data_IF_988167713360
#
_entry.id   IF_988167713360
#
_cell.length_a   1.000
_cell.length_b   1.000
_cell.length_c   1.000
_cell.angle_alpha   90.00
_cell.angle_beta   90.00
_cell.angle_gamma   90.00
#
_symmetry.space_group_name_H-M   'P 1'
#
loop_
_entity.id
_entity.type
_entity.pdbx_description
1 polymer ?
#
# COMPACT_ATOMS: atom_id res chain seq x y z
N UNK A 1 16.45 -2.98 -14.01
CA UNK A 1 15.42 -4.23 -13.18
C UNK A 1 14.93 -3.05 -11.85
N UNK A 2 13.97 -3.31 -11.61
CA UNK A 2 14.00 -2.71 -10.31
C UNK A 2 14.05 -3.82 -9.09
N UNK A 3 14.54 -3.43 -7.95
CA UNK A 3 15.16 -3.76 -6.98
C UNK A 3 14.26 -3.09 -5.37
N UNK A 4 13.47 -3.44 -4.87
CA UNK A 4 12.18 -2.99 -4.16
C UNK A 4 12.96 -3.46 -2.44
N UNK A 5 13.64 -3.15 -2.32
CA UNK A 5 14.66 -3.39 -0.72
C UNK A 5 13.70 -2.80 0.34
N UNK A 6 13.13 -3.50 1.44
CA UNK A 6 13.10 -3.53 3.10
C UNK A 6 14.06 -2.06 3.54
N UNK A 7 13.43 -1.50 4.30
CA UNK A 7 14.13 -0.10 4.74
C UNK A 7 15.62 -0.65 5.55
N UNK A 8 15.55 -2.08 5.94
CA UNK A 8 16.61 -2.29 7.07
C UNK A 8 17.42 -3.42 6.06
N UNK A 9 17.22 -3.29 4.78
CA UNK A 9 17.88 -4.00 3.54
C UNK A 9 18.39 -3.03 2.70
N UNK A 10 18.34 -1.86 2.64
CA UNK A 10 18.63 -0.60 1.98
C UNK A 10 20.30 -0.11 2.24
N UNK A 11 21.00 -0.56 2.99
CA UNK A 11 22.34 -0.01 3.28
C UNK A 11 23.28 -1.31 2.49
N UNK A 12 22.52 -2.45 2.00
CA UNK A 12 23.29 -3.35 1.30
C UNK A 12 23.07 -3.13 -0.30
N UNK A 13 22.80 -2.17 -0.38
CA UNK A 13 22.19 -1.93 -2.00
C UNK A 13 23.08 -0.42 -2.39
N UNK A 14 23.69 0.30 -0.84
CA UNK A 14 24.04 1.49 -1.08
C UNK A 14 24.93 2.01 -2.38
N UNK A 15 25.29 1.09 -2.93
CA UNK A 15 26.37 1.08 -4.14
C UNK A 15 25.84 1.02 -5.55
N UNK A 16 24.63 1.18 -5.31
CA UNK A 16 23.81 0.98 -6.99
C UNK A 16 23.17 2.47 -7.09
N UNK A 17 22.52 2.61 -8.27
CA UNK A 17 21.63 3.59 -8.89
C UNK A 17 20.09 3.67 -8.15
N UNK A 18 19.73 4.47 -7.46
CA UNK A 18 18.44 4.95 -6.56
C UNK A 18 17.67 4.94 -8.00
N UNK A 19 15.93 4.60 -7.58
CA UNK A 19 15.23 5.37 -8.49
C UNK A 19 14.99 6.84 -7.96
N UNK A 20 14.60 7.69 -9.31
CA UNK A 20 14.57 9.12 -9.43
C UNK A 20 13.73 9.43 -8.57
N UNK A 21 12.14 9.13 -8.72
CA UNK A 21 10.91 9.23 -8.01
C UNK A 21 10.70 7.73 -7.77
N UNK A 22 10.31 8.02 -6.26
CA UNK A 22 9.81 6.72 -5.17
C UNK A 22 8.24 6.50 -6.00
N UNK A 23 7.37 8.03 -6.41
CA UNK A 23 6.30 7.13 -6.80
C UNK A 23 6.21 6.65 -8.52
N UNK A 24 6.95 7.31 -9.33
CA UNK A 24 7.08 6.69 -10.72
C UNK A 24 7.66 5.13 -10.50
N UNK A 25 8.75 5.17 -10.37
CA UNK A 25 9.18 4.03 -9.80
C UNK A 25 8.10 2.97 -9.47
N UNK A 26 7.44 3.16 -8.63
CA UNK A 26 6.29 2.22 -8.16
C UNK A 26 5.25 2.07 -8.78
N UNK A 27 4.57 3.15 -9.77
CA UNK A 27 3.84 2.76 -11.01
C UNK A 27 4.55 2.14 -12.49
N UNK A 28 5.74 2.11 -12.49
CA UNK A 28 6.57 1.24 -13.51
C UNK A 28 6.60 0.30 -13.02
N UNK A 29 7.06 -0.06 -11.64
CA UNK A 29 7.21 -1.53 -11.16
C UNK A 29 6.28 -2.05 -11.15
N UNK A 30 5.34 -1.71 -10.64
CA UNK A 30 4.02 -2.06 -10.63
C UNK A 30 3.36 -2.87 -12.01
N UNK A 31 3.31 -2.16 -13.04
CA UNK A 31 3.15 -2.31 -14.66
C UNK A 31 3.73 -3.38 -15.50
N UNK A 32 5.45 -3.78 -14.78
CA UNK A 32 5.92 -4.52 -14.84
C UNK A 32 6.88 -5.25 -14.34
N UNK A 33 5.85 -6.37 -13.89
CA UNK A 33 5.94 -7.23 -12.01
C UNK A 33 7.20 -8.12 -12.90
N UNK A 34 7.85 -8.41 -14.60
CA UNK A 34 8.65 -9.29 -14.55
C UNK A 34 9.78 -8.54 -14.53
N UNK A 35 10.16 -7.49 -13.95
CA UNK A 35 11.41 -6.72 -14.42
C UNK A 35 11.64 -5.97 -12.96
N UNK A 36 10.77 -6.59 -11.86
CA UNK A 36 10.53 -6.03 -10.31
C UNK A 36 10.72 -7.56 -9.19
N UNK A 37 11.70 -7.17 -8.40
CA UNK A 37 12.24 -7.60 -7.40
C UNK A 37 11.55 -7.00 -6.06
N UNK A 38 11.02 -7.41 -4.93
CA UNK A 38 11.07 -7.54 -3.68
C UNK A 38 12.29 -7.96 -2.74
N UNK A 39 13.02 -8.08 -1.89
CA UNK A 39 14.04 -8.14 -1.36
C UNK A 39 14.53 -7.45 -0.03
N UNK A 40 14.33 -8.63 0.91
CA UNK A 40 15.28 -8.43 2.58
C UNK A 40 16.41 -9.56 2.83
N UNK A 41 17.08 -9.09 3.63
CA UNK A 41 18.09 -10.68 4.31
C UNK A 41 17.55 -10.42 6.11
N UNK A 42 17.94 -12.15 5.77
CA UNK A 42 18.11 -12.57 7.69
C UNK A 42 19.46 -12.84 7.44
N UNK A 43 19.56 -13.04 8.91
CA UNK A 43 21.11 -13.42 9.47
C UNK A 43 20.93 -15.26 10.20
N UNK A 44 22.09 -15.65 9.41
CA UNK A 44 22.20 -16.83 9.38
C UNK A 44 23.57 -17.21 9.87
N UNK A 45 23.97 -17.75 11.25
CA UNK A 45 25.53 -17.54 11.48
C UNK A 45 26.07 -16.81 11.28
N UNK A 46 25.77 -15.81 11.88
CA UNK A 46 26.70 -14.19 11.07
C UNK A 46 26.81 -13.88 10.25
N UNK A 47 26.25 -14.53 8.84
CA UNK A 47 26.49 -14.34 8.01
C UNK A 47 24.77 -13.52 7.26
N UNK A 48 24.72 -12.74 6.35
CA UNK A 48 23.54 -12.49 5.72
C UNK A 48 23.42 -12.77 4.64
N UNK A 49 22.05 -13.74 4.88
CA UNK A 49 21.17 -14.33 3.52
C UNK A 49 20.08 -13.35 3.24
N UNK A 50 20.39 -12.85 1.65
CA UNK A 50 19.71 -12.27 1.48
C UNK A 50 18.66 -13.29 0.13
N UNK A 51 17.40 -12.58 0.26
CA UNK A 51 16.23 -13.09 -0.25
C UNK A 51 15.23 -12.27 -1.58
N UNK A 52 15.54 -12.88 -2.57
CA UNK A 52 14.58 -11.89 -3.56
C UNK A 52 13.67 -12.77 -4.06
N UNK A 53 12.16 -11.59 -3.74
CA UNK A 53 11.17 -12.74 -4.82
C UNK A 53 10.86 -11.90 -5.70
N UNK A 54 10.23 -12.35 -6.63
CA UNK A 54 10.10 -12.06 -7.95
C UNK A 54 8.67 -11.47 -8.21
N UNK A 55 8.15 -10.97 -8.43
CA UNK A 55 6.86 -9.84 -8.36
C UNK A 55 6.18 -10.28 -9.65
N UNK A 56 6.19 -11.16 -10.49
CA UNK A 56 5.54 -11.41 -11.49
C UNK A 56 5.03 -13.32 -11.07
N UNK A 57 5.79 -13.82 -10.51
CA UNK A 57 5.83 -15.24 -9.93
C UNK A 57 6.19 -16.08 -8.59
N UNK A 58 6.21 -17.20 -8.36
CA UNK A 58 7.39 -17.53 -7.05
C UNK A 58 8.39 -17.72 -7.12
N UNK A 59 9.38 -17.21 -8.13
CA UNK A 59 10.09 -17.43 -8.55
C UNK A 59 11.34 -16.83 -7.27
N UNK A 60 12.31 -17.45 -6.85
CA UNK A 60 12.72 -16.92 -5.85
C UNK A 60 14.28 -16.70 -5.83
N UNK A 61 15.05 -16.00 -5.48
CA UNK A 61 16.52 -16.17 -5.63
C UNK A 61 17.31 -15.83 -4.16
N UNK A 62 17.88 -17.02 -3.44
CA UNK A 62 18.78 -16.78 -2.10
C UNK A 62 20.13 -16.93 -2.37
N UNK A 63 20.53 -15.61 -2.11
CA UNK A 63 22.42 -15.28 -1.70
C UNK A 63 22.71 -15.45 -0.64
N UNK A 64 23.74 -16.04 -0.61
CA UNK A 64 24.43 -16.54 0.94
C UNK A 64 25.53 -15.69 1.02
N UNK A 65 26.01 -15.09 2.41
CA UNK A 65 27.19 -14.71 2.46
C UNK A 65 27.45 -13.04 2.27
N UNK A 66 26.25 -12.33 1.97
CA UNK A 66 26.82 -11.07 1.67
C UNK A 66 27.20 -10.03 2.97
N UNK A 67 27.99 -9.66 2.49
CA UNK A 67 29.15 -8.63 3.78
C UNK A 67 29.70 -7.48 2.94
N UNK A 68 30.08 -6.34 3.75
CA UNK A 68 30.65 -5.23 3.01
C UNK A 68 31.86 -5.49 2.10
N UNK A 69 32.47 -6.00 1.95
CA UNK A 69 33.28 -6.83 0.87
C UNK A 69 32.86 -7.18 -0.17
N UNK A 70 31.59 -7.73 -0.65
CA UNK A 70 31.15 -8.39 -1.50
C UNK A 70 29.47 -7.71 -2.32
N UNK A 71 29.09 -6.86 -1.39
CA UNK A 71 27.68 -6.22 -1.87
C UNK A 71 28.42 -5.40 -3.16
N UNK A 72 29.12 -5.05 -4.12
CA UNK A 72 29.52 -4.49 -4.77
C UNK A 72 29.28 -5.39 -6.14
N UNK A 73 29.55 -6.62 -5.65
CA UNK A 73 29.36 -7.85 -6.66
C UNK A 73 27.67 -8.49 -6.76
N UNK A 74 27.12 -7.72 -5.89
CA UNK A 74 25.58 -8.29 -5.73
C UNK A 74 24.70 -8.22 -7.03
N UNK A 75 25.00 -7.65 -7.88
CA UNK A 75 24.07 -8.09 -9.07
C UNK A 75 24.75 -9.24 -9.79
N UNK A 76 26.08 -9.20 -10.02
CA UNK A 76 26.75 -10.28 -10.36
C UNK A 76 26.08 -11.23 -10.24
N UNK A 77 26.04 -11.80 -8.60
CA UNK A 77 25.61 -13.02 -7.81
C UNK A 77 24.56 -13.36 -8.31
N UNK A 78 23.80 -12.35 -8.18
CA UNK A 78 22.23 -12.38 -8.56
C UNK A 78 22.23 -12.59 -9.60
N UNK A 79 22.95 -12.76 -10.64
CA UNK A 79 22.62 -13.39 -11.87
C UNK A 79 22.87 -14.24 -12.77
N UNK A 80 24.38 -14.52 -11.64
CA UNK A 80 24.76 -16.31 -11.43
C UNK A 80 23.74 -16.74 -11.30
N UNK A 81 23.52 -16.86 -9.78
CA UNK A 81 22.58 -17.85 -9.14
C UNK A 81 21.09 -18.01 -9.94
N UNK A 82 20.51 -16.50 -10.21
CA UNK A 82 19.25 -16.59 -11.20
C UNK A 82 19.49 -17.67 -12.75
N UNK A 83 20.68 -17.43 -13.32
CA UNK A 83 21.05 -18.33 -14.41
C UNK A 83 21.00 -19.58 -14.09
N UNK A 84 21.73 -20.08 -13.03
CA UNK A 84 21.63 -21.27 -12.48
C UNK A 84 19.76 -22.05 -12.03
N UNK A 85 19.31 -21.51 -11.35
CA UNK A 85 17.87 -21.25 -11.36
C UNK A 85 17.03 -21.66 -12.75
N UNK A 86 17.44 -20.94 -13.47
CA UNK A 86 16.50 -20.61 -14.80
C UNK A 86 16.65 -21.86 -15.38
N UNK A 87 18.08 -22.50 -15.72
CA UNK A 87 18.34 -23.65 -16.20
C UNK A 87 17.29 -24.95 -15.64
N UNK A 88 17.19 -24.86 -14.29
CA UNK A 88 16.68 -26.26 -13.53
C UNK A 88 15.09 -26.05 -13.69
N UNK A 89 15.09 -24.87 -14.22
CA UNK A 89 13.10 -25.11 -14.38
C UNK A 89 12.84 -25.14 -16.00
N UNK A 90 14.19 -25.00 -16.64
CA UNK A 90 13.63 -25.95 -18.21
C UNK A 90 13.57 -24.49 -18.78
N UNK A 91 14.22 -23.62 -18.12
CA UNK A 91 14.45 -22.24 -19.71
C UNK A 91 15.24 -22.30 -20.16
N UNK A 92 15.92 -21.96 -21.40
CA UNK A 92 16.92 -21.69 -22.15
C UNK A 92 17.78 -20.60 -21.85
N UNK A 93 18.98 -20.63 -21.87
CA UNK A 93 20.17 -19.39 -21.84
C UNK A 93 19.69 -18.41 -22.68
N UNK A 94 19.42 -18.43 -23.98
CA UNK A 94 18.60 -17.32 -24.90
C UNK A 94 17.84 -16.40 -23.93
N UNK A 95 17.13 -17.40 -23.26
CA UNK A 95 15.96 -16.15 -22.96
C UNK A 95 16.37 -15.81 -21.83
N UNK A 96 17.36 -16.23 -20.78
CA UNK A 96 17.98 -15.57 -19.48
C UNK A 96 18.66 -14.09 -20.50
N UNK A 97 19.57 -14.34 -21.31
CA UNK A 97 20.13 -13.24 -22.05
C UNK A 97 19.41 -12.51 -22.06
N UNK A 98 18.17 -12.90 -23.07
CA UNK A 98 17.11 -11.57 -23.27
C UNK A 98 16.60 -11.07 -22.13
N UNK A 99 16.32 -11.56 -21.12
CA UNK A 99 15.76 -11.43 -19.61
C UNK A 99 15.93 -9.92 -19.25
N UNK A 100 17.83 -10.40 -18.97
CA UNK A 100 19.13 -10.12 -18.53
C UNK A 100 18.63 -8.21 -19.25
N UNK A 101 19.46 -8.41 -20.61
CA UNK A 101 19.26 -7.50 -21.49
C UNK A 101 17.63 -6.61 -21.29
N UNK A 102 16.46 -6.94 -21.63
CA UNK A 102 15.53 -6.04 -21.23
C UNK A 102 15.21 -5.49 -19.80
N UNK A 103 15.49 -6.59 -18.65
CA UNK A 103 15.20 -5.84 -17.63
C UNK A 103 16.61 -4.40 -17.41
N UNK A 104 17.54 -4.42 -17.96
CA UNK A 104 18.62 -3.60 -17.58
C UNK A 104 18.87 -3.38 -16.55
N UNK A 105 20.00 -2.33 -15.88
CA UNK A 105 20.68 -2.01 -15.24
C UNK A 105 19.58 -1.82 -13.71
N UNK A 106 20.44 -2.04 -12.53
CA UNK A 106 19.72 -2.02 -11.13
C UNK A 106 19.41 -0.93 -10.77
N UNK A 107 17.86 -0.31 -10.55
CA UNK A 107 17.11 0.82 -9.93
C UNK A 107 16.35 0.30 -8.28
N UNK A 108 17.26 0.92 -7.49
CA UNK A 108 17.00 0.86 -5.62
C UNK A 108 15.92 1.64 -5.83
N UNK A 109 14.97 0.81 -4.59
CA UNK A 109 13.61 1.55 -4.57
C UNK A 109 13.38 1.06 -3.26
N UNK A 110 12.36 1.67 -2.30
CA UNK A 110 11.33 1.50 -1.58
C UNK A 110 10.54 -0.12 -2.03
N UNK A 111 10.35 -0.41 -0.76
CA UNK A 111 9.16 -1.59 -1.28
C UNK A 111 7.91 -1.01 -1.62
N UNK A 112 7.41 -2.12 -3.12
CA UNK A 112 5.71 -0.87 -3.59
C UNK A 112 4.71 -1.36 -3.24
N UNK A 113 4.72 -2.53 -2.52
CA UNK A 113 3.57 -3.61 -2.57
C UNK A 113 3.71 -3.97 -1.26
N UNK A 114 2.64 -4.02 -0.11
CA UNK A 114 1.96 -5.11 1.43
C UNK A 114 1.85 -6.68 1.07
N UNK A 115 1.27 -6.73 -0.30
CA UNK A 115 1.15 -8.41 -0.71
C UNK A 115 2.82 -8.96 -0.68
N UNK A 116 3.20 -8.01 -1.40
CA UNK A 116 4.90 -8.63 -1.64
C UNK A 116 5.86 -8.38 -0.72
N UNK A 117 5.92 -7.61 0.20
CA UNK A 117 6.06 -7.69 1.76
C UNK A 117 5.47 -8.89 2.77
N UNK A 118 4.20 -9.16 2.31
CA UNK A 118 3.49 -10.65 3.04
C UNK A 118 4.29 -11.81 2.47
N UNK A 119 4.39 -11.54 1.02
CA UNK A 119 4.79 -13.09 0.67
C UNK A 119 6.65 -13.40 0.85
N UNK A 120 7.28 -12.22 0.60
CA UNK A 120 8.98 -12.28 1.01
C UNK A 120 9.10 -12.56 2.80
N UNK A 121 8.04 -12.22 3.45
CA UNK A 121 8.03 -12.73 4.83
C UNK A 121 7.51 -14.14 5.09
N UNK A 122 6.59 -14.34 4.33
CA UNK A 122 6.46 -16.03 4.41
C UNK A 122 7.85 -17.01 3.87
N UNK A 123 8.09 -16.44 2.61
CA UNK A 123 9.46 -16.89 2.18
C UNK A 123 10.75 -17.05 2.88
N UNK A 124 10.63 -15.83 3.86
CA UNK A 124 11.90 -15.41 5.11
C UNK A 124 11.50 -16.86 6.23
N UNK A 125 9.99 -17.71 6.43
CA UNK A 125 10.23 -17.58 7.59
C UNK A 125 10.30 -19.13 6.81
N UNK A 126 10.24 -19.74 5.83
CA UNK A 126 10.51 -21.16 5.67
C UNK A 126 11.76 -21.31 5.25
N UNK A 127 12.45 -20.66 4.77
CA UNK A 127 14.33 -20.31 4.80
C UNK A 127 14.90 -20.12 6.53
N UNK A 128 14.09 -19.71 7.15
CA UNK A 128 14.60 -20.25 8.57
C UNK A 128 14.42 -21.45 8.90
N UNK A 129 13.37 -22.02 8.97
CA UNK A 129 13.19 -23.27 8.97
C UNK A 129 14.24 -24.28 8.68
N UNK A 130 14.22 -24.35 6.69
CA UNK A 130 15.71 -24.82 6.28
C UNK A 130 17.18 -24.80 6.50
N UNK A 131 17.40 -23.48 7.11
CA UNK A 131 19.04 -23.08 7.74
C UNK A 131 19.04 -23.75 9.02
N UNK A 132 17.45 -23.84 9.94
CA UNK A 132 17.46 -24.41 11.38
C UNK A 132 17.89 -26.38 11.02
N UNK A 133 17.40 -26.58 9.92
CA UNK A 133 17.60 -28.21 9.37
C UNK A 133 18.74 -28.20 8.62
N UNK A 134 20.26 -27.10 8.92
CA UNK A 134 21.21 -27.67 8.19
C UNK A 134 21.30 -27.21 6.82
N UNK A 135 20.19 -26.84 5.64
CA UNK A 135 19.79 -26.93 4.58
C UNK A 135 20.74 -25.37 4.35
N UNK A 136 22.27 -25.40 3.83
CA UNK A 136 22.95 -23.66 3.12
C UNK A 136 22.72 -23.92 1.74
N UNK A 137 22.38 -24.80 0.98
CA UNK A 137 23.01 -24.50 -0.50
C UNK A 137 21.93 -23.41 -0.99
N UNK A 138 22.75 -22.12 -1.36
CA UNK A 138 21.47 -21.12 -2.23
C UNK A 138 21.19 -21.89 -3.22
N UNK A 139 21.53 -22.46 -3.91
CA UNK A 139 20.60 -22.98 -5.25
C UNK A 139 19.54 -24.09 -4.59
N UNK A 140 19.83 -24.56 -3.99
CA UNK A 140 18.90 -25.60 -3.58
C UNK A 140 17.65 -24.84 -2.79
N UNK A 141 18.16 -24.06 -1.78
CA UNK A 141 16.62 -23.13 -1.20
C UNK A 141 16.42 -22.44 -2.34
N UNK A 142 16.58 -22.00 -3.09
CA UNK A 142 16.23 -21.21 -4.13
C UNK A 142 15.27 -21.98 -4.96
N UNK A 143 15.56 -23.13 -5.69
CA UNK A 143 14.47 -23.87 -6.65
C UNK A 143 13.58 -23.89 -5.18
N UNK A 144 13.58 -24.67 -3.96
CA UNK A 144 12.48 -24.90 -3.31
C UNK A 144 11.94 -24.27 -2.74
N UNK A 145 12.29 -23.22 -2.43
CA UNK A 145 11.61 -21.72 -1.92
C UNK A 145 10.81 -21.22 -3.45
N UNK A 146 10.95 -21.41 -4.86
CA UNK A 146 10.35 -21.03 -5.65
C UNK A 146 9.13 -22.27 -5.92
N UNK A 147 9.00 -23.35 -5.25
CA UNK A 147 7.92 -24.10 -5.96
C UNK A 147 6.75 -23.44 -4.46
N UNK A 148 6.61 -22.78 -4.02
CA UNK A 148 6.07 -22.44 -2.81
C UNK A 148 5.07 -21.44 -2.88
N UNK A 149 3.64 -22.35 -3.25
CA UNK A 149 2.30 -21.38 -3.98
C UNK A 149 2.23 -19.87 -2.98
N UNK A 150 2.08 -19.08 -4.12
CA UNK A 150 1.74 -17.64 -3.36
C UNK A 150 0.30 -17.25 -4.05
N UNK A 151 -0.52 -16.50 -2.73
CA UNK A 151 -1.69 -16.16 -3.06
C UNK A 151 -1.43 -14.47 -3.73
N UNK A 152 -2.10 -14.17 -4.74
CA UNK A 152 -2.49 -12.74 -5.59
C UNK A 152 -3.90 -11.84 -4.53
N UNK A 153 -4.99 -12.68 -4.93
CA UNK A 153 -5.91 -12.39 -4.56
C UNK A 153 -6.57 -13.17 -3.98
N UNK A 154 -7.95 -13.16 -3.20
CA UNK A 154 -8.88 -14.01 -3.12
C UNK A 154 -9.23 -15.15 -3.97
N UNK A 155 -8.56 -16.47 -3.57
CA UNK A 155 -9.34 -17.53 -4.70
C UNK A 155 -8.04 -17.60 -5.65
N UNK A 156 -7.05 -16.33 -6.30
CA UNK A 156 -5.77 -16.65 -6.99
C UNK A 156 -5.04 -16.86 -6.46
N UNK A 157 -4.26 -17.79 -7.01
CA UNK A 157 -2.59 -18.27 -6.74
C UNK A 157 -1.83 -18.46 -8.05
N UNK A 158 -0.49 -18.14 -7.99
CA UNK A 158 0.66 -19.07 -8.71
C UNK A 158 1.27 -19.82 -8.26
N UNK A 159 1.02 -20.99 -8.96
CA UNK A 159 2.37 -22.04 -8.86
C UNK A 159 3.34 -21.74 -9.19
N UNK A 160 4.73 -22.39 -8.33
CA UNK A 160 6.15 -23.30 -9.16
C UNK A 160 5.98 -23.01 -10.49
N UNK A 161 4.71 -24.22 -10.92
CA UNK A 161 4.73 -24.88 -12.04
C UNK A 161 4.54 -23.82 -13.64
N UNK A 162 4.37 -22.63 -12.91
CA UNK A 162 3.58 -21.34 -13.57
C UNK A 162 5.15 -20.55 -14.16
N UNK A 163 6.22 -20.87 -13.35
CA UNK A 163 7.26 -20.04 -13.72
C UNK A 163 7.50 -19.82 -14.91
N UNK A 164 8.17 -20.88 -15.83
CA UNK A 164 8.40 -21.19 -17.05
C UNK A 164 7.55 -20.63 -18.05
N UNK A 165 6.12 -20.36 -18.01
CA UNK A 165 5.27 -19.62 -18.62
C UNK A 165 5.36 -18.15 -18.33
N UNK A 166 5.57 -17.78 -17.30
CA UNK A 166 5.39 -16.26 -17.02
C UNK A 166 7.19 -15.55 -17.13
N UNK A 167 8.14 -15.86 -17.46
CA UNK A 167 9.08 -16.11 -17.71
C UNK A 167 9.75 -16.54 -19.39
N UNK A 168 8.68 -16.48 -20.13
CA UNK A 168 8.92 -16.76 -21.67
C UNK A 168 9.12 -15.06 -22.01
N UNK A 169 10.33 -15.57 -22.99
CA UNK A 169 11.17 -14.14 -23.83
C UNK A 169 10.24 -12.97 -24.24
N UNK A 170 8.55 -13.67 -24.87
CA UNK A 170 7.47 -13.06 -25.70
C UNK A 170 6.97 -12.11 -24.48
N UNK A 171 7.10 -12.52 -23.28
CA UNK A 171 6.73 -11.71 -22.19
C UNK A 171 7.84 -10.33 -21.39
N UNK A 172 8.88 -10.47 -22.09
CA UNK A 172 9.63 -9.14 -21.52
C UNK A 172 9.43 -8.07 -22.55
N UNK A 173 8.79 -7.61 -22.07
CA UNK A 173 8.65 -6.36 -22.75
C UNK A 173 8.01 -4.87 -21.59
N UNK A 174 8.93 -3.99 -21.99
CA UNK A 174 8.55 -3.25 -21.09
C UNK A 174 6.58 -2.60 -21.49
N UNK A 175 5.94 -2.32 -20.51
CA UNK A 175 4.95 -2.17 -20.60
C UNK A 175 4.71 -0.44 -19.98
N UNK A 176 4.19 0.49 -20.73
CA UNK A 176 3.99 1.85 -20.10
C UNK A 176 3.21 1.55 -18.89
N UNK A 177 3.10 2.32 -17.63
CA UNK A 177 2.29 2.52 -16.78
C UNK A 177 0.88 3.07 -17.40
N UNK A 178 0.08 1.81 -16.85
CA UNK A 178 -1.03 2.52 -17.10
C UNK A 178 -1.26 3.30 -16.25
N UNK A 179 -1.43 5.09 -16.53
CA UNK A 179 -1.63 5.91 -15.67
C UNK A 179 -3.42 5.71 -16.36
N UNK A 180 -3.93 4.97 -15.37
CA UNK A 180 -5.32 5.63 -14.82
C UNK A 180 -5.52 6.75 -15.56
N UNK A 181 -5.68 8.02 -16.00
CA UNK A 181 -5.92 9.32 -15.88
C UNK A 181 -6.72 9.14 -14.64
N UNK A 182 -5.98 9.80 -13.72
CA UNK A 182 -7.08 10.41 -12.52
C UNK A 182 -8.39 10.48 -12.77
N UNK A 183 -9.42 9.61 -12.40
CA UNK A 183 -10.47 9.71 -13.49
C UNK A 183 -11.00 11.53 -13.15
N UNK A 184 -11.15 12.97 -14.26
CA UNK A 184 -10.81 13.48 -13.72
C UNK A 184 -12.29 13.78 -12.74
N UNK A 185 -11.93 14.82 -11.76
CA UNK A 185 -12.49 14.76 -10.32
C UNK A 185 -13.25 16.15 -11.08
N UNK A 186 -14.48 15.70 -11.21
CA UNK A 186 -15.72 16.76 -11.57
C UNK A 186 -15.88 18.06 -10.52
N UNK A 187 -14.80 18.67 -10.42
CA UNK A 187 -14.32 19.88 -9.35
C UNK A 187 -15.79 20.10 -9.15
N UNK A 188 -16.17 20.61 -10.25
CA UNK A 188 -17.52 21.89 -9.97
C UNK A 188 -18.68 20.75 -9.25
N UNK A 189 -18.49 19.57 -9.27
CA UNK A 189 -19.81 19.15 -8.19
C UNK A 189 -18.81 19.04 -6.80
N UNK A 190 -17.37 18.30 -6.70
CA UNK A 190 -17.08 18.80 -5.85
C UNK A 190 -16.98 20.11 -4.79
N UNK A 191 -16.67 21.21 -5.44
CA UNK A 191 -17.08 22.72 -4.83
C UNK A 191 -18.35 22.65 -4.34
N UNK A 192 -19.57 22.41 -5.21
CA UNK A 192 -21.21 22.42 -4.90
C UNK A 192 -21.35 21.79 -3.66
N UNK A 193 -20.62 20.11 -3.31
CA UNK A 193 -20.53 19.58 -1.97
C UNK A 193 -19.96 20.01 -1.47
N UNK A 194 -18.85 21.03 -1.29
CA UNK A 194 -18.37 21.49 0.30
C UNK A 194 -18.80 23.08 0.44
N UNK A 195 -19.06 24.21 -0.49
CA UNK A 195 -19.80 24.99 0.03
C UNK A 195 -21.31 24.82 0.58
N UNK A 196 -21.98 23.62 -0.03
CA UNK A 196 -23.07 23.54 0.86
C UNK A 196 -22.79 23.05 2.07
N UNK A 197 -22.05 22.29 2.19
CA UNK A 197 -21.60 21.69 3.57
C UNK A 197 -21.48 23.39 4.54
N UNK A 198 -20.19 23.91 3.86
CA UNK A 198 -20.45 25.34 4.47
C UNK A 198 -21.31 25.69 5.17
N UNK A 199 -21.97 26.04 3.69
CA UNK A 199 -23.70 26.71 4.23
C UNK A 199 -24.55 25.90 5.51
N UNK A 200 -23.95 24.81 5.80
CA UNK A 200 -24.98 23.97 6.79
C UNK A 200 -24.39 24.36 7.95
N UNK A 201 -22.92 24.36 8.29
CA UNK A 201 -22.44 24.63 8.89
C UNK A 201 -22.46 26.44 9.63
N UNK A 202 -22.72 27.26 8.77
CA UNK A 202 -22.85 28.52 9.02
C UNK A 202 -24.82 28.43 9.67
N UNK A 203 -25.83 27.68 8.49
CA UNK A 203 -27.03 27.73 8.89
C UNK A 203 -27.47 27.18 10.85
N UNK A 204 -26.63 26.55 11.05
CA UNK A 204 -26.60 25.54 12.37
C UNK A 204 -26.63 26.63 13.32
N UNK A 205 -24.83 27.11 13.24
CA UNK A 205 -24.87 28.59 14.12
C UNK A 205 -25.80 29.23 14.52
N UNK A 206 -26.61 29.80 13.65
CA UNK A 206 -27.72 30.53 13.77
C UNK A 206 -29.40 30.52 14.42
N UNK A 207 -29.15 28.95 13.89
CA UNK A 207 -30.64 28.51 14.58
C UNK A 207 -30.74 26.96 14.90
N UNK A 208 -29.96 27.08 16.48
CA UNK A 208 -30.01 25.93 17.53
C UNK A 208 -30.97 25.69 18.23
N UNK A 209 -31.78 25.97 17.56
CA UNK A 209 -33.26 25.50 18.73
C UNK A 209 -35.27 25.84 17.91
N UNK A 210 -34.95 24.67 16.87
CA UNK A 210 -36.17 24.28 16.33
C UNK A 210 -36.41 22.82 17.06
N UNK A 211 -37.87 23.33 17.63
CA UNK A 211 -38.83 22.23 18.00
C UNK A 211 -39.17 20.81 17.22
N UNK A 212 -39.06 21.80 15.98
CA UNK A 212 -39.64 21.03 14.45
C UNK A 212 -38.52 19.61 14.53
N UNK A 213 -39.20 18.57 14.66
CA UNK A 213 -38.41 16.95 14.70
C UNK A 213 -38.50 16.91 13.06
N UNK A 214 -39.14 17.23 12.21
CA UNK A 214 -39.41 16.57 10.88
C UNK A 214 -38.06 17.69 9.94
N UNK A 215 -38.22 18.51 10.99
CA UNK A 215 -36.96 19.73 10.28
C UNK A 215 -35.62 19.36 10.17
N UNK A 216 -35.29 18.85 11.99
CA UNK A 216 -34.17 18.15 12.16
C UNK A 216 -34.09 16.69 11.61
N UNK A 217 -34.78 16.01 10.95
CA UNK A 217 -34.90 14.99 10.11
C UNK A 217 -34.61 15.30 8.80
N UNK A 218 -34.85 16.49 7.80
CA UNK A 218 -34.85 16.66 7.10
C UNK A 218 -33.26 17.36 6.79
N UNK A 219 -32.94 18.04 7.29
CA UNK A 219 -31.06 18.92 7.91
C UNK A 219 -30.46 17.37 7.88
N UNK A 220 -30.70 16.69 9.17
CA UNK A 220 -29.85 15.14 9.10
C UNK A 220 -29.96 14.52 7.84
N UNK A 221 -30.93 14.29 6.85
CA UNK A 221 -30.94 13.58 5.43
C UNK A 221 -29.71 14.33 4.12
N UNK A 222 -30.26 16.11 4.92
CA UNK A 222 -29.43 16.52 3.61
C UNK A 222 -27.41 16.85 3.92
N UNK A 223 -27.29 16.70 5.51
CA UNK A 223 -26.02 16.19 5.49
C UNK A 223 -25.57 14.67 5.12
N UNK A 224 -26.21 13.97 5.52
CA UNK A 224 -25.61 12.46 4.87
C UNK A 224 -26.06 12.42 3.61
N UNK A 225 -26.66 12.63 2.89
CA UNK A 225 -26.53 13.29 1.35
C UNK A 225 -25.54 13.46 0.62
N UNK A 226 -25.08 15.06 1.35
CA UNK A 226 -23.34 15.32 0.88
C UNK A 226 -22.54 14.75 1.11
N UNK A 227 -22.90 13.94 2.41
CA UNK A 227 -21.26 13.19 3.23
C UNK A 227 -21.18 12.21 2.29
N UNK A 228 -22.54 11.52 1.41
CA UNK A 228 -21.96 10.06 0.91
C UNK A 228 -21.61 10.64 -0.65
N UNK A 229 -22.16 11.90 -1.33
CA UNK A 229 -21.51 12.15 -2.88
C UNK A 229 -20.32 12.28 -2.36
N UNK A 230 -19.41 13.20 -1.29
CA UNK A 230 -18.37 13.47 -1.10
C UNK A 230 -17.34 12.10 -1.24
N UNK A 231 -18.14 11.26 0.12
CA UNK A 231 -17.51 9.67 0.20
C UNK A 231 -17.16 9.53 -1.00
N UNK A 232 -18.53 9.13 -2.16
CA UNK A 232 -18.28 8.41 -3.56
C UNK A 232 -17.03 9.14 -4.05
N UNK A 233 -16.86 10.41 -4.36
CA UNK A 233 -15.82 10.93 -4.92
C UNK A 233 -14.67 10.29 -4.36
N UNK A 234 -14.33 11.00 -3.16
CA UNK A 234 -13.39 10.12 -1.93
C UNK A 234 -13.03 8.86 -2.87
N UNK A 235 -13.68 7.91 -2.84
CA UNK A 235 -13.75 6.64 -3.02
C UNK A 235 -13.12 6.34 -4.62
N UNK A 236 -13.63 7.09 -5.56
CA UNK A 236 -13.71 6.69 -7.07
C UNK A 236 -12.14 7.53 -7.24
N UNK A 237 -11.53 8.52 -6.58
CA UNK A 237 -10.27 9.07 -6.45
C UNK A 237 -9.49 8.09 -6.33
N UNK A 238 -9.26 6.90 -5.16
CA UNK A 238 -8.45 6.25 -4.32
C UNK A 238 -8.49 4.71 -5.07
N UNK A 239 -9.95 4.34 -6.43
CA UNK A 239 -10.28 2.99 -6.20
C UNK A 239 -8.87 1.85 -6.83
N UNK A 240 -8.10 2.58 -7.69
CA UNK A 240 -6.97 2.55 -8.20
C UNK A 240 -5.58 1.56 -7.20
N UNK A 241 -5.48 2.45 -6.20
CA UNK A 241 -4.95 2.56 -5.13
C UNK A 241 -5.14 1.68 -4.36
N UNK A 242 -6.51 0.82 -4.08
CA UNK A 242 -6.61 0.01 -2.77
C UNK A 242 -7.52 -1.04 -3.50
N UNK A 243 -7.21 -2.58 -2.71
CA UNK A 243 -8.21 -3.30 -2.51
C UNK A 243 -9.64 -3.11 -2.56
N UNK A 244 -10.71 -3.40 -3.55
CA UNK A 244 -11.96 -3.56 -3.04
C UNK A 244 -12.73 -3.66 -1.60
N UNK A 245 -11.74 -4.38 -0.94
CA UNK A 245 -11.89 -4.76 0.77
C UNK A 245 -11.80 -3.60 1.38
N UNK A 246 -10.56 -2.81 0.80
CA UNK A 246 -9.87 -1.38 1.78
C UNK A 246 -10.98 -0.30 1.50
N UNK A 247 -11.65 -0.47 0.15
CA UNK A 247 -12.78 0.77 -0.44
C UNK A 247 -13.68 0.46 0.35
N UNK A 248 -14.41 -0.88 0.45
CA UNK A 248 -15.61 -1.12 1.57
C UNK A 248 -15.06 -0.41 3.20
N UNK A 249 -13.80 -0.13 3.07
CA UNK A 249 -13.70 -0.42 4.74
C UNK A 249 -13.82 1.42 4.90
N UNK A 250 -13.11 1.67 3.89
CA UNK A 250 -13.17 2.96 4.01
C UNK A 250 -14.38 3.85 3.85
N UNK A 251 -15.08 3.57 2.91
CA UNK A 251 -15.94 4.00 3.08
C UNK A 251 -17.00 3.56 3.74
N UNK A 252 -17.34 1.95 4.87
CA UNK A 252 -18.52 2.26 5.74
C UNK A 252 -17.78 2.84 7.20
N UNK A 253 -16.30 3.50 7.28
CA UNK A 253 -16.08 4.34 8.67
C UNK A 253 -15.83 5.50 8.50
N UNK A 254 -16.10 5.85 7.15
CA UNK A 254 -17.05 7.52 6.80
C UNK A 254 -17.73 7.44 6.75
N UNK A 255 -18.73 6.73 6.64
CA UNK A 255 -19.94 6.93 6.52
C UNK A 255 -20.62 6.63 8.07
N UNK A 256 -20.07 5.80 9.10
CA UNK A 256 -20.14 5.91 10.60
C UNK A 256 -19.89 7.00 10.90
N UNK A 257 -19.06 7.38 10.70
CA UNK A 257 -18.55 8.46 11.52
C UNK A 257 -19.53 9.87 10.56
N UNK A 258 -19.08 10.42 9.95
CA UNK A 258 -19.82 11.37 9.10
C UNK A 258 -21.14 11.66 9.10
N UNK A 259 -22.15 10.06 8.95
CA UNK A 259 -23.23 9.79 8.99
C UNK A 259 -24.17 9.88 10.59
N UNK A 260 -23.54 8.72 10.65
CA UNK A 260 -24.37 8.54 11.92
C UNK A 260 -23.49 9.28 13.39
N UNK A 261 -22.47 9.79 13.32
CA UNK A 261 -21.84 10.51 14.46
C UNK A 261 -21.93 12.29 13.98
N UNK A 262 -21.65 12.81 13.54
CA UNK A 262 -21.40 13.96 12.76
C UNK A 262 -22.85 14.67 12.42
N UNK A 263 -23.11 13.86 11.20
CA UNK A 263 -24.64 14.57 11.06
C UNK A 263 -25.96 14.70 12.02
N UNK A 264 -25.67 14.18 12.99
CA UNK A 264 -26.58 13.95 14.21
C UNK A 264 -26.24 15.12 15.24
N UNK A 265 -24.98 15.49 14.66
CA UNK A 265 -24.40 16.86 15.79
C UNK A 265 -24.32 18.12 14.88
N UNK A 266 -24.71 18.35 13.95
CA UNK A 266 -24.60 19.16 13.02
C UNK A 266 -23.23 19.61 12.63
N UNK A 267 -22.46 18.87 12.99
CA UNK A 267 -21.12 19.10 12.39
C UNK A 267 -20.81 18.69 10.57
N UNK A 268 -19.81 19.35 10.14
CA UNK A 268 -19.27 19.13 9.06
C UNK A 268 -18.12 18.88 9.05
N UNK A 269 -17.29 17.76 8.10
CA UNK A 269 -15.96 17.18 7.94
C UNK A 269 -15.11 19.03 7.72
N UNK A 270 -15.80 20.22 7.35
CA UNK A 270 -14.73 21.31 7.55
C UNK A 270 -14.98 22.04 8.78
N UNK A 271 -15.32 21.73 10.07
CA UNK A 271 -15.50 21.98 11.28
C UNK A 271 -14.32 21.21 12.09
N UNK A 272 -13.95 22.12 12.76
CA UNK A 272 -12.09 21.63 13.71
C UNK A 272 -12.95 20.52 14.72
N UNK A 273 -14.28 20.66 14.95
CA UNK A 273 -14.62 19.71 15.91
C UNK A 273 -14.83 17.87 15.29
N UNK A 274 -15.02 18.08 13.89
CA UNK A 274 -14.80 16.91 13.20
C UNK A 274 -13.25 16.27 13.58
N UNK A 275 -12.21 16.75 14.22
CA UNK A 275 -11.15 15.99 14.50
C UNK A 275 -11.40 15.21 16.03
N UNK A 276 -12.82 15.44 16.52
CA UNK A 276 -13.22 14.54 17.58
C UNK A 276 -13.58 13.03 17.60
N UNK A 277 -12.88 12.47 16.74
CA UNK A 277 -12.60 10.84 16.66
C UNK A 277 -13.21 9.72 17.52
N UNK A 278 -12.22 10.42 18.83
CA UNK A 278 -11.99 9.47 19.78
C UNK A 278 -13.13 9.82 20.84
N UNK A 279 -13.96 10.62 20.32
CA UNK A 279 -15.54 10.74 21.29
C UNK A 279 -16.49 9.05 20.64
N UNK A 280 -16.09 8.88 19.80
CA UNK A 280 -16.77 7.29 19.50
C UNK A 280 -16.67 6.28 20.17
N UNK A 281 -15.15 6.19 20.84
CA UNK A 281 -14.68 5.17 22.04
C UNK A 281 -16.06 5.24 22.93
N UNK A 282 -16.22 6.92 23.60
CA UNK A 282 -17.24 7.49 24.68
C UNK A 282 -18.20 6.32 24.17
N UNK A 283 -19.01 6.20 23.44
CA UNK A 283 -20.20 6.55 22.61
C UNK A 283 -20.07 4.93 22.42
N UNK A 284 -19.38 4.13 22.68
CA UNK A 284 -19.11 2.37 22.75
C UNK A 284 -19.07 1.53 21.31
N UNK A 285 -17.82 2.44 20.72
CA UNK A 285 -16.89 2.49 19.75
C UNK A 285 -15.67 1.33 20.14
N UNK A 286 -15.50 0.30 19.83
CA UNK A 286 -13.86 -0.84 20.51
C UNK A 286 -12.58 0.77 19.83
N UNK A 287 -12.07 0.81 20.29
CA UNK A 287 -10.24 0.99 19.86
C UNK A 287 -9.90 0.96 18.34
N UNK A 288 -10.67 -0.70 17.96
CA UNK A 288 -9.96 -0.31 17.03
C UNK A 288 -10.85 0.06 15.82
N UNK A 289 -11.82 0.30 16.19
CA UNK A 289 -13.00 1.04 14.86
C UNK A 289 -12.76 2.38 15.09
N UNK A 290 -12.30 3.40 16.33
CA UNK A 290 -11.81 4.57 16.55
C UNK A 290 -10.63 4.55 15.61
N UNK A 291 -9.71 3.75 15.58
CA UNK A 291 -8.41 3.84 14.62
C UNK A 291 -8.73 3.62 12.81
N UNK A 292 -9.73 3.15 12.71
CA UNK A 292 -10.40 2.42 11.26
C UNK A 292 -10.62 3.97 10.72
N UNK A 293 -11.86 4.82 11.84
CA UNK A 293 -12.43 5.99 11.49
C UNK A 293 -11.19 6.80 11.44
N UNK A 294 -10.26 7.17 12.29
CA UNK A 294 -9.18 8.07 12.47
C UNK A 294 -8.15 7.81 10.83
N UNK A 295 -7.77 6.40 10.67
CA UNK A 295 -6.80 6.35 9.14
C UNK A 295 -7.81 6.75 8.07
N UNK A 296 -9.40 6.48 8.50
CA UNK A 296 -10.26 7.30 6.47
C UNK A 296 -10.19 8.59 6.42
N UNK A 297 -10.59 8.97 7.90
CA UNK A 297 -10.68 11.00 8.16
C UNK A 297 -9.46 10.94 7.78
N UNK A 298 -7.82 10.74 8.13
CA UNK A 298 -6.94 11.16 7.25
C UNK A 298 -6.43 10.76 6.25
N UNK A 299 -7.19 9.88 5.32
CA UNK A 299 -7.24 9.87 3.83
C UNK A 299 -8.15 10.91 3.06
N UNK A 300 -9.48 11.34 3.98
CA UNK A 300 -10.07 12.22 3.40
C UNK A 300 -9.93 13.48 3.59
N UNK A 301 -9.15 13.57 4.52
CA UNK A 301 -8.32 15.39 4.47
C UNK A 301 -7.28 15.46 3.08
N UNK A 302 -6.45 14.15 3.27
CA UNK A 302 -5.64 14.21 2.40
C UNK A 302 -6.15 14.63 0.62
N UNK A 303 -7.01 14.09 0.83
CA UNK A 303 -7.80 14.32 -0.71
C UNK A 303 -8.52 15.49 -0.51
N UNK A 304 -9.35 15.88 0.13
CA UNK A 304 -9.59 17.23 0.21
C UNK A 304 -8.43 18.25 0.14
N UNK A 305 -7.03 18.13 0.46
CA UNK A 305 -6.25 18.73 0.41
C UNK A 305 -4.83 19.03 -1.35
N UNK A 306 -5.58 17.95 -1.48
CA UNK A 306 -5.14 17.50 -3.04
C UNK A 306 -5.90 18.24 -3.82
N UNK A 307 -7.47 18.35 -3.60
CA UNK A 307 -8.38 18.82 -4.16
C UNK A 307 -8.64 20.30 -4.22
N UNK A 308 -7.62 20.80 -3.44
CA UNK A 308 -7.99 22.42 -2.32
C UNK A 308 -9.11 22.53 -1.83
N UNK A 309 -9.86 21.87 -1.38
CA UNK A 309 -11.17 22.41 -0.57
C UNK A 309 -10.69 22.84 0.85
N UNK A 310 -9.42 22.15 0.92
CA UNK A 310 -8.73 22.67 2.09
C UNK A 310 -7.67 22.91 2.44
N UNK A 311 -7.06 24.06 2.68
CA UNK A 311 -5.53 24.56 2.80
C UNK A 311 -4.68 23.30 3.74
N UNK A 312 -3.55 23.30 3.53
CA UNK A 312 -2.54 22.69 4.34
C UNK A 312 -2.40 23.04 6.01
N UNK A 313 -2.49 23.96 6.20
CA UNK A 313 -2.60 24.33 7.73
C UNK A 313 -3.93 23.42 8.46
N UNK A 314 -5.01 23.40 7.73
CA UNK A 314 -6.26 22.56 8.50
C UNK A 314 -5.87 21.36 8.20
N UNK A 315 -6.01 20.92 6.70
CA UNK A 315 -5.63 19.27 6.70
C UNK A 315 -4.39 18.88 7.89
N UNK A 316 -3.52 19.39 7.82
CA UNK A 316 -2.27 18.63 9.27
C UNK A 316 -2.37 18.98 10.23
N UNK A 317 -3.52 20.03 10.76
CA UNK A 317 -4.14 20.43 12.51
C UNK A 317 -5.80 19.35 12.34
N UNK A 318 -5.91 19.09 11.35
CA UNK A 318 -6.65 17.71 11.75
C UNK A 318 -6.13 16.40 11.75
N UNK A 319 -5.10 16.04 10.67
CA UNK A 319 -4.76 14.88 11.22
C UNK A 319 -3.94 14.42 12.40
N UNK A 320 -3.40 15.69 13.13
CA UNK A 320 -2.68 15.92 14.34
C UNK A 320 -3.83 15.51 15.32
N UNK A 321 -4.77 16.33 15.63
CA UNK A 321 -5.98 16.43 16.66
C UNK A 321 -6.50 14.91 16.57
N UNK A 322 -6.74 14.73 15.54
CA UNK A 322 -7.14 13.32 15.83
C UNK A 322 -6.73 12.07 16.23
N UNK A 323 -5.20 12.05 15.86
CA UNK A 323 -3.53 11.06 15.99
C UNK A 323 -3.49 11.12 17.67
N UNK A 324 -3.44 12.53 17.81
CA UNK A 324 -3.31 12.77 19.76
C UNK A 324 -4.40 11.98 20.85
N UNK A 325 -5.95 12.34 20.23
CA UNK A 325 -7.17 12.00 20.87
C UNK A 325 -6.97 10.42 20.75
N UNK A 326 -6.75 9.41 19.94
CA UNK A 326 -6.48 8.07 19.75
C UNK A 326 -5.29 7.71 20.67
N UNK A 327 -4.23 8.67 20.78
CA UNK A 327 -2.99 8.12 21.68
C UNK A 327 -3.17 8.59 23.06
N UNK A 328 -3.93 9.43 23.47
CA UNK A 328 -4.43 9.37 24.75
C UNK A 328 -5.67 8.60 25.31
N UNK A 329 -6.77 8.02 24.81
CA UNK A 329 -7.30 6.89 24.70
C UNK A 329 -6.38 5.69 24.77
N UNK A 330 -5.36 5.33 23.84
CA UNK A 330 -4.71 4.06 24.26
C UNK A 330 -3.74 4.36 25.72
N UNK A 331 -3.40 5.24 25.89
CA UNK A 331 -2.61 5.43 27.18
C UNK A 331 -3.43 5.34 28.54
N UNK A 332 -5.11 5.70 28.30
CA UNK A 332 -5.70 5.43 30.08
C UNK A 332 -6.05 3.94 29.54
N UNK A 333 -5.76 2.76 28.71
CA UNK A 333 -6.26 1.59 28.74
C UNK A 333 -5.00 0.93 29.44
N UNK A 334 -4.05 1.44 29.73
CA UNK A 334 -2.68 0.90 30.83
C UNK A 334 -2.70 1.43 32.00
#
# INVERSE_FOLDING_TARGET
MFINAIQKAQPLFKDFSKVDSNDEAKKLALANPIFSWHTKYLIYRRKKMVIFTHDASTLTVILSDINAKNRKHLEEKFQAQLSEIWQNIGITKDSFDKYIKAAGDWKIGPTISRSQIGHLTDVGSILELYLNDRETDPVWLSNKLSQLPRGLDPGKYVAGGEISQIMRSDNFKWQKPVISKAKEIDMSELQRIHDELLQLNVQIKNDLFTTDLDEVDHRIKKFQKLNNELIASFIDSIQDDYSEKMLKSYQKSLELYLNEYLAHRYITVFNREAAAVGEMYLHGSSISEVKRIQRSMSKLYKFLLDTKLVDANFAKEMKRAMKEEVEVIEMNMW
#
